data_IF_366008834431
#
_entry.id   IF_366008834431
#
_cell.length_a   1.000
_cell.length_b   1.000
_cell.length_c   1.000
_cell.angle_alpha   90.00
_cell.angle_beta   90.00
_cell.angle_gamma   90.00
#
_symmetry.space_group_name_H-M   'P 1'
#
loop_
_entity.id
_entity.type
_entity.pdbx_description
1 polymer ?
#
# COMPACT_ATOMS: atom_id res chain seq x y z
N UNK A 1 -10.23 -10.59 3.90
CA UNK A 1 -9.30 -10.94 3.33
C UNK A 1 -8.36 -11.82 2.48
N UNK A 2 -9.79 -12.81 2.26
CA UNK A 2 -9.48 -13.83 1.04
C UNK A 2 -9.75 -13.03 0.18
N UNK A 3 -11.00 -11.92 -0.08
CA UNK A 3 -11.28 -11.25 -1.13
C UNK A 3 -10.36 -10.78 -1.93
N UNK A 4 -9.16 -10.05 -0.89
CA UNK A 4 -7.81 -9.99 -1.41
C UNK A 4 -7.16 -10.43 -2.38
N UNK A 5 -7.23 -9.88 -3.95
CA UNK A 5 -6.22 -10.88 -4.77
C UNK A 5 -4.93 -10.90 -4.83
N UNK A 6 -4.23 -10.16 -3.69
CA UNK A 6 -3.21 -9.87 -3.56
C UNK A 6 -2.70 -11.44 -2.31
N UNK A 7 -3.79 -11.21 -1.40
CA UNK A 7 -3.17 -11.87 -0.38
C UNK A 7 -3.02 -13.24 -1.06
N UNK A 8 -3.23 -14.04 -1.23
CA UNK A 8 -3.17 -15.70 -1.82
C UNK A 8 -1.89 -15.32 -2.67
N UNK A 9 -1.43 -14.60 -3.35
CA UNK A 9 -0.12 -14.58 -3.52
C UNK A 9 0.95 -14.56 -2.45
N UNK A 10 0.64 -13.93 -1.72
CA UNK A 10 1.93 -13.13 -0.67
C UNK A 10 1.60 -13.86 0.36
N UNK A 11 0.78 -14.91 0.58
CA UNK A 11 0.64 -15.72 1.39
C UNK A 11 1.73 -15.84 2.91
N UNK A 12 1.72 -15.01 4.57
CA UNK A 12 3.26 -14.72 4.70
C UNK A 12 3.96 -13.68 4.70
N UNK A 13 3.95 -13.51 3.38
CA UNK A 13 4.61 -11.77 3.46
C UNK A 13 4.49 -11.12 3.05
N UNK A 14 3.29 -10.48 2.97
CA UNK A 14 2.31 -9.33 2.64
C UNK A 14 1.84 -8.93 4.51
N UNK A 15 2.73 -8.68 5.27
CA UNK A 15 2.07 -8.23 6.56
C UNK A 15 3.63 -7.86 7.57
N UNK A 16 3.45 -6.87 8.48
CA UNK A 16 4.16 -7.24 9.54
C UNK A 16 4.03 -8.11 11.15
N UNK A 17 3.38 -7.09 12.20
CA UNK A 17 2.44 -7.81 13.15
C UNK A 17 0.97 -8.32 12.57
N UNK A 18 0.57 -7.29 11.73
CA UNK A 18 -0.78 -7.65 10.90
C UNK A 18 -0.84 -7.49 10.23
N UNK A 19 -1.49 -8.37 8.85
CA UNK A 19 -0.99 -8.97 7.56
C UNK A 19 -2.91 -8.15 6.61
N UNK A 20 -2.43 -8.06 5.05
CA UNK A 20 -3.11 -7.58 4.46
C UNK A 20 -3.27 -5.58 4.49
N UNK A 21 -4.38 -5.38 4.08
CA UNK A 21 -4.65 -4.11 3.72
C UNK A 21 -4.98 -3.52 5.09
N UNK A 22 -5.57 -3.90 6.12
CA UNK A 22 -6.04 -3.90 7.59
C UNK A 22 -4.87 -3.41 8.23
N UNK A 23 -3.66 -4.40 8.18
CA UNK A 23 -2.11 -4.23 8.55
C UNK A 23 -1.49 -2.95 8.35
N UNK A 24 -1.61 -2.65 7.40
CA UNK A 24 -1.07 -1.24 6.84
C UNK A 24 -1.33 0.13 7.51
N UNK A 25 -2.36 0.97 7.90
CA UNK A 25 -2.81 1.76 8.98
C UNK A 25 -1.98 1.52 10.19
N UNK A 26 -2.34 -0.22 10.81
CA UNK A 26 -2.01 -0.76 12.24
C UNK A 26 -0.47 -0.46 12.25
N UNK A 27 0.06 -1.21 11.02
CA UNK A 27 1.47 -1.33 11.24
C UNK A 27 2.55 0.40 10.94
N UNK A 28 1.89 1.02 10.12
CA UNK A 28 2.39 2.49 10.09
C UNK A 28 1.78 3.78 11.54
N UNK A 29 1.35 3.22 11.78
CA UNK A 29 0.77 4.18 13.09
C UNK A 29 0.96 3.50 14.52
N UNK A 30 0.81 2.43 14.45
CA UNK A 30 0.70 1.36 16.29
C UNK A 30 2.25 0.63 16.48
N UNK A 31 2.42 0.15 15.36
CA UNK A 31 3.43 -0.88 16.17
C UNK A 31 4.80 -1.10 14.94
N UNK A 32 4.57 -0.74 13.14
CA UNK A 32 6.16 -0.87 12.75
C UNK A 32 6.46 0.42 12.09
N UNK A 33 5.91 1.75 12.27
CA UNK A 33 6.23 2.71 11.75
C UNK A 33 6.42 2.76 10.23
N UNK A 34 6.37 4.07 9.62
CA UNK A 34 6.63 4.00 8.24
C UNK A 34 6.98 3.43 7.51
N UNK A 35 8.10 3.01 7.76
CA UNK A 35 9.41 2.05 6.85
C UNK A 35 8.74 0.70 6.72
N UNK A 36 8.18 0.18 7.56
CA UNK A 36 8.02 -1.49 7.80
C UNK A 36 6.22 -1.48 6.82
N UNK A 37 5.64 -0.11 7.20
CA UNK A 37 4.20 0.04 5.97
C UNK A 37 4.43 -0.06 4.61
N UNK A 38 5.75 0.80 4.51
CA UNK A 38 5.72 1.04 3.11
C UNK A 38 5.89 0.15 2.09
N UNK A 39 6.59 -1.56 2.36
CA UNK A 39 6.20 -2.53 1.31
C UNK A 39 5.04 -2.89 1.22
N UNK A 40 4.51 -2.81 2.60
CA UNK A 40 2.87 -3.15 2.52
C UNK A 40 2.09 -2.04 1.66
N UNK A 41 2.06 -1.18 1.87
CA UNK A 41 1.26 -0.27 1.11
C UNK A 41 1.47 -0.24 -0.84
N UNK A 42 2.71 -0.57 -0.77
CA UNK A 42 3.17 -0.65 -2.58
C UNK A 42 2.17 -1.85 -2.33
N UNK A 43 2.37 -2.63 -2.14
CA UNK A 43 2.04 -4.27 -2.36
C UNK A 43 0.56 -3.87 -2.74
N UNK A 44 -0.39 -3.30 -2.01
CA UNK A 44 -1.84 -3.24 -2.34
C UNK A 44 -2.08 -2.84 -3.97
N UNK A 45 -3.21 -3.02 -4.00
CA UNK A 45 -3.55 -3.03 -5.83
C UNK A 45 -4.88 -1.92 -5.73
N UNK A 46 -4.95 -1.13 -4.67
CA UNK A 46 -6.04 -0.47 -4.52
C UNK A 46 -7.26 -0.84 -5.19
N UNK A 47 -7.32 -2.46 -5.75
CA UNK A 47 -8.99 -2.76 -6.30
C UNK A 47 -10.14 -2.64 -5.80
N UNK A 48 -10.67 -2.33 -4.44
CA UNK A 48 -11.52 -2.22 -3.90
C UNK A 48 -12.45 -2.57 -3.71
N UNK A 49 -12.24 -4.33 -3.36
CA UNK A 49 -12.48 -5.80 -3.14
C UNK A 49 -13.01 -5.44 -1.80
N UNK A 50 -12.12 -5.03 -0.62
CA UNK A 50 -12.32 -5.27 0.33
C UNK A 50 -12.93 -4.59 1.34
N UNK A 51 -13.58 -2.69 0.36
CA UNK A 51 -14.53 -2.47 0.65
C UNK A 51 -16.12 -2.84 0.34
N UNK A 52 -16.06 -3.68 -0.69
CA UNK A 52 -17.65 -4.26 -1.49
C UNK A 52 -17.85 -5.52 -0.12
N UNK A 53 -16.65 -6.29 1.00
CA UNK A 53 -17.47 -6.77 1.18
C UNK A 53 -17.10 -6.60 2.63
N UNK A 54 -16.53 -5.36 3.28
CA UNK A 54 -16.67 -4.86 4.60
C UNK A 54 -17.64 -4.71 5.46
N UNK A 55 -18.14 -5.57 6.37
CA UNK A 55 -19.34 -5.38 6.38
C UNK A 55 -19.71 -4.11 7.27
N UNK A 56 -18.58 -3.18 7.83
CA UNK A 56 -17.83 -2.13 8.58
C UNK A 56 -17.47 -0.89 7.45
N UNK A 57 -17.62 -1.18 6.13
CA UNK A 57 -17.69 -0.37 5.36
C UNK A 57 -16.35 0.79 4.85
N UNK A 58 -15.10 -0.17 6.03
CA UNK A 58 -14.49 0.02 5.83
C UNK A 58 -13.43 0.71 4.63
N UNK A 59 -13.36 1.91 4.14
CA UNK A 59 -12.25 1.79 2.41
C UNK A 59 -10.96 2.22 3.36
N UNK A 60 -10.42 0.52 3.25
CA UNK A 60 -8.95 0.56 3.30
C UNK A 60 -7.74 0.75 1.81
N UNK A 61 -8.50 0.63 0.90
CA UNK A 61 -8.00 1.30 -0.22
C UNK A 61 -7.61 2.66 0.09
N UNK A 62 -8.15 3.32 0.31
CA UNK A 62 -8.18 5.03 0.55
C UNK A 62 -7.38 5.34 1.53
N UNK A 63 -7.37 4.57 2.80
CA UNK A 63 -6.64 4.89 3.70
C UNK A 63 -4.84 4.44 3.53
N UNK A 64 -4.75 3.58 2.43
CA UNK A 64 -3.47 3.05 1.82
C UNK A 64 -3.39 3.96 0.92
N UNK A 65 -3.73 4.70 0.18
CA UNK A 65 -3.54 5.84 -0.95
C UNK A 65 -2.93 7.07 -0.17
N UNK A 66 -3.67 7.40 0.83
CA UNK A 66 -3.13 8.60 2.06
C UNK A 66 -2.14 7.89 2.38
N UNK A 67 -1.38 6.85 3.05
CA UNK A 67 -0.08 6.51 3.70
C UNK A 67 0.55 6.66 2.41
N UNK A 68 0.12 5.86 1.52
CA UNK A 68 1.23 6.46 0.15
C UNK A 68 1.75 8.02 -0.02
N UNK A 69 0.93 8.97 0.42
CA UNK A 69 1.01 10.35 0.33
C UNK A 69 2.11 10.61 1.36
N UNK A 70 1.85 10.08 2.50
CA UNK A 70 2.74 10.03 3.41
C UNK A 70 4.18 9.71 3.41
N UNK A 71 3.94 8.36 2.59
CA UNK A 71 5.35 7.81 2.53
C UNK A 71 6.27 8.35 1.14
N UNK A 72 5.60 8.90 0.18
CA UNK A 72 5.75 9.69 -0.57
C UNK A 72 6.84 11.44 0.33
N UNK A 73 6.47 12.07 0.88
CA UNK A 73 6.57 12.93 1.98
C UNK A 73 7.68 12.63 2.64
N UNK A 74 7.76 11.30 2.94
CA UNK A 74 8.75 10.78 3.87
C UNK A 74 10.07 10.67 3.04
N UNK A 75 10.24 10.11 1.85
CA UNK A 75 10.76 9.48 0.55
C UNK A 75 11.11 8.00 0.94
N UNK A 76 9.64 7.34 1.61
CA UNK A 76 9.90 5.95 1.59
C UNK A 76 9.16 5.17 0.61
N UNK A 77 9.53 5.52 -0.73
CA UNK A 77 8.68 5.03 -1.97
C UNK A 77 9.89 3.90 -2.62
N UNK A 78 9.36 3.08 -3.63
CA UNK A 78 10.28 2.48 -4.46
C UNK A 78 11.17 3.15 -5.37
N UNK A 79 12.06 2.69 -5.53
CA UNK A 79 13.33 3.36 -6.41
C UNK A 79 12.61 3.43 -7.84
N UNK A 80 11.94 2.07 -8.41
CA UNK A 80 11.20 1.62 -9.58
C UNK A 80 10.23 3.32 -9.85
N UNK A 81 9.33 3.73 -8.79
CA UNK A 81 8.20 4.99 -9.12
C UNK A 81 8.87 6.01 -8.77
N UNK A 82 9.72 6.41 -8.16
CA UNK A 82 10.50 7.63 -8.47
C UNK A 82 11.35 7.62 -10.00
N UNK A 83 12.31 6.72 -10.33
CA UNK A 83 12.44 6.65 -11.67
C UNK A 83 10.90 6.92 -13.05
N UNK A 84 10.28 6.10 -12.34
CA UNK A 84 8.97 6.59 -13.46
C UNK A 84 8.28 7.86 -13.42
N UNK A 85 8.45 8.43 -12.11
CA UNK A 85 7.90 9.91 -12.15
C UNK A 85 8.84 10.78 -12.67
N UNK A 86 10.21 10.41 -12.60
CA UNK A 86 10.97 11.70 -13.30
C UNK A 86 10.82 11.55 -14.76
N UNK A 87 10.88 10.17 -15.27
CA UNK A 87 10.53 10.17 -17.02
C UNK A 87 9.25 10.48 -17.63
N UNK A 88 8.06 10.74 -16.85
CA UNK A 88 6.84 11.12 -16.77
C UNK A 88 7.38 12.94 -16.61
N UNK A 89 7.86 13.15 -15.86
CA UNK A 89 8.03 14.84 -15.76
C UNK A 89 9.23 15.51 -16.96
N UNK A 90 10.06 14.27 -17.52
CA UNK A 90 11.17 14.89 -18.46
C UNK A 90 10.59 14.66 -19.45
N UNK A 91 10.10 13.23 -19.98
CA UNK A 91 9.73 12.62 -21.45
C UNK A 91 8.53 13.09 -21.49
N UNK A 92 7.42 13.00 -20.54
CA UNK A 92 6.19 13.16 -20.64
C UNK A 92 5.46 11.63 -21.16
N UNK A 93 6.30 10.35 -20.92
CA UNK A 93 6.23 9.38 -21.14
C UNK A 93 6.68 8.62 -19.60
N UNK A 94 5.99 7.30 -19.04
CA UNK A 94 6.78 6.68 -18.07
C UNK A 94 7.93 5.56 -18.37
N UNK A 95 8.20 5.27 -19.47
CA UNK A 95 9.80 4.47 -20.03
C UNK A 95 10.53 5.40 -20.98
#
# INVERSE_FOLDING_TARGET
MYECPVYPLTTGYWGYKYMGGIGIPWTAYVSGGFEKAAPMAFTCTLCGRCVKYCPMEINTPKITERIREILNEKGLIPPYIEDLARNIQEKGVPY
#
